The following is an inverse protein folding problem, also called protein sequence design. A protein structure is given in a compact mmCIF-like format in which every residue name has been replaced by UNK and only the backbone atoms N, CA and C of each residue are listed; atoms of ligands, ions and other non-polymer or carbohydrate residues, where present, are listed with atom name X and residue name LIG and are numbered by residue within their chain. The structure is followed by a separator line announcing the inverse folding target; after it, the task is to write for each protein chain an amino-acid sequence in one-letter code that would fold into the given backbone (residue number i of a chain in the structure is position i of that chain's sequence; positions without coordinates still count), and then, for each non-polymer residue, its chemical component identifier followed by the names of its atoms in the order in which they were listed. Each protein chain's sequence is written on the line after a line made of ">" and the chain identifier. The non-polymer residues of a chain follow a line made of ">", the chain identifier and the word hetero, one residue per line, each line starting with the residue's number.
data_IF_850359310742
#
_entry.id   IF_850359310742
#
_cell.length_a   1.000
_cell.length_b   1.000
_cell.length_c   1.000
_cell.angle_alpha   90.00
_cell.angle_beta   90.00
_cell.angle_gamma   90.00
#
_symmetry.space_group_name_H-M   'P 1'
#
loop_
_entity.id
_entity.type
_entity.pdbx_description
1 polymer ?
#
# COMPACT_ATOMS: atom_id res chain seq x y z
N UNK A 1 12.91 8.08 -12.96
CA UNK A 1 12.20 6.69 -12.41
C UNK A 1 11.11 6.77 -11.85
N UNK A 2 10.31 6.41 -11.45
CA UNK A 2 9.14 6.70 -9.96
C UNK A 2 8.90 6.13 -8.93
N UNK A 3 9.09 6.74 -8.09
CA UNK A 3 8.91 5.71 -6.86
C UNK A 3 7.82 6.34 -5.77
N UNK A 4 7.26 5.01 -4.72
CA UNK A 4 6.24 5.17 -3.85
C UNK A 4 7.10 6.19 -2.93
N UNK A 5 6.37 7.03 -2.16
CA UNK A 5 7.32 7.21 -0.88
C UNK A 5 5.86 7.41 0.34
N UNK A 6 6.02 6.22 1.35
CA UNK A 6 4.69 5.18 1.80
C UNK A 6 5.26 5.65 3.40
N UNK A 7 4.43 6.55 4.19
CA UNK A 7 4.15 5.74 5.69
C UNK A 7 3.09 5.54 6.08
N UNK A 8 2.98 4.80 7.38
CA UNK A 8 1.88 3.86 7.75
C UNK A 8 2.04 4.05 9.22
N UNK A 9 0.41 3.93 9.63
CA UNK A 9 0.66 4.20 11.12
C UNK A 9 -0.65 3.38 11.65
N UNK A 10 -1.01 2.89 13.12
CA UNK A 10 -1.81 2.01 13.05
C UNK A 10 -2.94 3.38 13.68
N UNK A 11 -3.83 3.00 13.37
CA UNK A 11 -5.30 3.78 14.11
C UNK A 11 -6.04 3.30 14.43
N UNK A 12 -6.24 3.24 15.60
CA UNK A 12 -7.33 3.32 16.64
C UNK A 12 -9.07 3.92 16.29
N UNK A 13 -8.80 4.67 15.44
CA UNK A 13 -10.00 5.48 15.63
C UNK A 13 -10.04 6.17 14.31
N UNK A 14 -10.59 5.49 13.10
CA UNK A 14 -10.47 6.10 12.07
C UNK A 14 -11.85 7.11 11.37
N UNK A 15 -12.62 7.38 12.43
CA UNK A 15 -13.51 8.28 11.78
C UNK A 15 -13.22 9.64 12.67
N UNK A 16 -12.09 9.80 13.51
CA UNK A 16 -11.49 11.03 14.22
C UNK A 16 -10.09 11.30 13.29
N UNK A 17 -9.42 10.38 12.29
CA UNK A 17 -8.79 10.25 11.51
C UNK A 17 -9.55 11.60 9.93
N UNK A 18 -10.73 10.80 9.90
CA UNK A 18 -12.03 11.27 8.86
C UNK A 18 -12.15 12.83 8.85
N UNK A 19 -12.45 12.89 10.21
CA UNK A 19 -12.93 14.21 10.87
C UNK A 19 -11.40 15.16 10.39
N UNK A 20 -10.07 15.05 11.00
CA UNK A 20 -9.17 15.36 10.76
C UNK A 20 -8.67 15.93 8.89
N UNK A 21 -8.88 14.89 8.33
CA UNK A 21 -8.92 15.19 6.68
C UNK A 21 -10.12 15.85 6.74
N UNK A 22 -10.76 16.03 6.60
CA UNK A 22 -12.38 17.20 6.44
C UNK A 22 -11.83 18.58 6.54
N UNK A 23 -11.23 18.41 8.18
CA UNK A 23 -11.04 19.99 8.35
C UNK A 23 -9.70 20.68 7.16
N UNK A 24 -8.81 19.35 6.51
CA UNK A 24 -7.93 19.48 6.09
C UNK A 24 -8.43 19.66 4.29
N UNK A 25 -9.55 19.89 4.28
CA UNK A 25 -10.45 20.33 3.23
C UNK A 25 -10.28 18.97 1.76
N UNK A 26 -10.30 17.52 2.62
CA UNK A 26 -10.18 16.59 1.76
C UNK A 26 -11.32 15.96 1.86
N UNK A 27 -12.09 15.32 1.01
CA UNK A 27 -13.12 14.32 0.70
C UNK A 27 -12.62 12.78 1.00
N UNK A 28 -13.20 12.66 1.44
CA UNK A 28 -12.46 10.95 1.85
C UNK A 28 -13.92 9.74 1.10
N UNK A 29 -13.63 8.92 0.09
CA UNK A 29 -14.43 8.14 -0.67
C UNK A 29 -15.32 6.96 0.30
N UNK A 30 -15.98 6.40 -0.33
CA UNK A 30 -16.98 5.31 -0.01
C UNK A 30 -15.62 4.21 0.51
N UNK A 31 -16.37 3.31 0.83
CA UNK A 31 -15.18 2.06 1.28
C UNK A 31 -15.14 1.11 -0.03
N UNK A 32 -14.45 0.55 -0.31
CA UNK A 32 -13.88 -0.19 -1.49
C UNK A 32 -13.12 -1.45 -0.94
N UNK A 33 -13.55 -2.81 -1.42
CA UNK A 33 -13.19 -4.23 -0.91
C UNK A 33 -11.56 -3.93 -2.18
N UNK A 34 -10.48 -4.78 -1.07
CA UNK A 34 -9.01 -5.14 -2.08
C UNK A 34 -9.32 -6.06 -1.54
N UNK A 35 -8.71 -7.14 -2.28
CA UNK A 35 -7.83 -8.50 -2.00
C UNK A 35 -7.12 -8.63 -2.72
N UNK A 36 -5.46 -8.50 -2.06
CA UNK A 36 -4.20 -9.11 -2.33
C UNK A 36 -3.36 -10.29 -2.81
N UNK A 37 -3.56 -11.06 -3.48
CA UNK A 37 -3.13 -12.30 -3.41
C UNK A 37 -1.70 -12.31 -3.50
N UNK A 38 -0.61 -12.60 -2.83
CA UNK A 38 0.71 -12.67 -2.83
C UNK A 38 1.30 -13.48 -3.09
N UNK A 39 2.68 -13.92 -3.70
CA UNK A 39 3.41 -14.80 -4.37
C UNK A 39 5.10 -14.90 -3.74
N UNK A 40 5.03 -16.01 -3.59
CA UNK A 40 6.99 -16.08 -3.61
C UNK A 40 7.50 -16.62 -4.39
N UNK A 41 8.38 -16.12 -4.66
CA UNK A 41 9.27 -16.43 -6.20
C UNK A 41 10.33 -17.57 -5.62
N UNK A 42 10.61 -18.34 -7.17
CA UNK A 42 11.09 -19.92 -7.24
C UNK A 42 12.33 -19.92 -6.60
N UNK A 43 13.40 -18.73 -6.52
CA UNK A 43 14.62 -18.82 -5.87
C UNK A 43 15.16 -17.46 -5.70
N UNK A 44 13.61 -16.59 -5.01
CA UNK A 44 14.32 -15.27 -3.84
C UNK A 44 13.50 -15.33 -2.72
N UNK A 45 14.26 -14.71 -1.79
CA UNK A 45 13.20 -15.26 -0.78
C UNK A 45 13.13 -13.50 -0.64
N UNK A 46 11.63 -13.38 -0.34
CA UNK A 46 11.04 -11.66 -1.14
C UNK A 46 11.01 -11.19 0.57
N UNK A 47 10.52 -12.10 1.45
CA UNK A 47 10.99 -11.84 2.87
C UNK A 47 12.19 -11.08 3.59
N UNK A 48 13.19 -11.60 2.93
CA UNK A 48 14.82 -11.03 3.33
C UNK A 48 14.93 -10.43 2.20
N UNK A 49 14.61 -10.30 1.01
CA UNK A 49 14.84 -9.48 0.04
C UNK A 49 14.08 -7.49 0.14
N UNK A 50 12.98 -7.77 1.30
CA UNK A 50 11.93 -7.18 1.34
C UNK A 50 11.15 -6.58 -0.14
N UNK A 51 11.23 -7.47 -0.70
CA UNK A 51 10.27 -7.91 -2.02
C UNK A 51 9.01 -8.21 -1.92
N UNK A 52 8.27 -7.48 -2.96
CA UNK A 52 6.35 -8.57 -3.25
C UNK A 52 6.06 -8.08 -4.76
N UNK A 53 5.45 -9.19 -4.91
CA UNK A 53 4.51 -9.57 -5.77
C UNK A 53 3.04 -9.95 -5.63
N UNK A 54 2.12 -9.31 -6.44
CA UNK A 54 0.97 -9.75 -5.86
C UNK A 54 0.02 -9.55 -6.78
N UNK A 55 -1.16 -9.86 -7.02
CA UNK A 55 -2.29 -9.72 -7.88
C UNK A 55 -3.62 -9.16 -7.06
N UNK A 56 -4.07 -7.86 -7.29
CA UNK A 56 -4.77 -7.13 -6.52
C UNK A 56 -6.35 -7.21 -7.29
N UNK A 57 -7.27 -7.55 -6.80
CA UNK A 57 -8.24 -6.82 -7.03
C UNK A 57 -9.57 -6.25 -6.34
N UNK A 58 -9.54 -5.74 -6.54
CA UNK A 58 -10.33 -3.59 -6.47
C UNK A 58 -11.17 -4.05 -7.50
N UNK A 59 -12.59 -4.40 -7.03
CA UNK A 59 -13.87 -4.31 -7.20
C UNK A 59 -13.76 -5.24 -8.96
N UNK A 60 -13.98 -4.81 -9.75
CA UNK A 60 -14.02 -5.29 -11.54
C UNK A 60 -12.57 -5.17 -12.40
N UNK A 61 -11.66 -3.74 -11.19
CA UNK A 61 -10.24 -3.83 -12.12
C UNK A 61 -9.27 -5.17 -10.94
N UNK A 62 -8.17 -5.64 -11.93
CA UNK A 62 -7.47 -6.53 -11.11
C UNK A 62 -6.16 -5.41 -11.68
N UNK A 63 -5.32 -6.04 -10.63
CA UNK A 63 -3.82 -5.41 -10.58
C UNK A 63 -2.09 -6.54 -10.55
N UNK A 64 -1.50 -6.45 -11.51
CA UNK A 64 -0.57 -7.47 -11.41
C UNK A 64 0.68 -6.27 -10.45
N UNK A 65 1.03 -6.06 -9.19
CA UNK A 65 2.06 -5.19 -8.68
C UNK A 65 3.32 -5.89 -8.09
N UNK A 66 4.21 -5.57 -8.67
CA UNK A 66 5.71 -5.76 -8.03
C UNK A 66 5.95 -4.54 -7.43
N UNK A 67 6.36 -4.53 -6.30
CA UNK A 67 7.35 -3.72 -5.18
C UNK A 67 8.87 -4.62 -5.11
N UNK A 68 9.74 -3.58 -5.38
CA UNK A 68 10.74 -3.83 -5.02
C UNK A 68 11.41 -3.35 -3.59
N UNK A 69 12.83 -3.55 -2.87
CA UNK A 69 13.43 -3.28 -1.64
C UNK A 69 13.22 -1.92 -1.64
N UNK A 70 12.95 -1.86 0.16
CA UNK A 70 13.02 -0.43 0.54
C UNK A 70 14.24 -0.08 0.35
N UNK A 71 14.48 1.11 0.29
CA UNK A 71 15.75 1.84 0.00
C UNK A 71 16.04 3.00 1.09
N UNK A 72 15.42 2.88 2.00
CA UNK A 72 15.35 3.58 3.06
C UNK A 72 15.20 3.45 4.46
N UNK A 73 15.43 3.68 5.53
CA UNK A 73 15.47 3.49 6.99
C UNK A 73 14.31 3.96 7.60
N UNK A 74 13.38 5.10 7.11
CA UNK A 74 12.32 5.91 8.06
C UNK A 74 11.15 5.39 7.08
N UNK A 75 10.86 5.59 5.57
CA UNK A 75 9.58 5.40 5.11
C UNK A 75 9.85 4.24 4.25
N UNK A 76 8.84 3.84 3.63
CA UNK A 76 8.37 2.44 2.38
C UNK A 76 8.74 3.19 1.72
N UNK A 77 9.88 3.63 1.15
CA UNK A 77 10.38 4.28 0.27
C UNK A 77 10.88 3.08 -0.68
N UNK A 78 10.41 2.98 -2.06
CA UNK A 78 11.02 1.91 -2.75
C UNK A 78 10.13 1.86 -4.47
N UNK A 79 10.92 1.45 -5.73
CA UNK A 79 10.65 1.31 -6.72
C UNK A 79 8.88 0.03 -6.92
N UNK A 80 8.17 0.57 -7.71
CA UNK A 80 6.76 -0.01 -7.74
C UNK A 80 6.20 -0.20 -9.38
N UNK A 81 5.90 -0.73 -9.61
CA UNK A 81 5.48 -1.56 -11.07
C UNK A 81 4.20 -2.13 -11.17
N UNK A 82 3.31 -1.47 -11.24
CA UNK A 82 1.58 -1.78 -11.54
C UNK A 82 1.17 -1.51 -12.85
N UNK A 83 0.68 -2.93 -12.68
CA UNK A 83 -0.07 -2.78 -14.33
C UNK A 83 -1.20 -3.69 -14.21
N UNK A 84 -2.17 -2.88 -15.16
CA UNK A 84 -3.11 -2.69 -14.94
C UNK A 84 -3.47 -4.50 -15.51
N UNK A 85 -4.60 -5.27 -14.80
CA UNK A 85 -4.53 -6.50 -15.67
C UNK A 85 -6.19 -6.38 -16.69
N UNK A 86 -6.53 -6.14 -17.38
CA UNK A 86 -7.79 -5.95 -18.48
C UNK A 86 -8.25 -7.18 -18.67
N UNK A 87 -9.78 -7.25 -18.52
CA UNK A 87 -10.28 -8.58 -18.25
C UNK A 87 -11.14 -9.61 -17.58
N UNK A 88 -10.71 -8.51 -16.18
CA UNK A 88 -11.71 -8.48 -15.13
C UNK A 88 -10.82 -9.86 -14.31
N UNK A 89 -11.64 -10.87 -13.58
CA UNK A 89 -11.21 -12.03 -13.14
C UNK A 89 -10.92 -13.16 -14.01
N UNK A 90 -11.01 -13.41 -14.98
CA UNK A 90 -10.72 -14.66 -16.09
C UNK A 90 -9.08 -14.01 -16.54
N UNK A 91 -8.92 -12.72 -16.52
CA UNK A 91 -7.63 -12.47 -16.88
C UNK A 91 -6.41 -12.42 -15.26
N UNK A 92 -6.95 -11.87 -14.29
CA UNK A 92 -6.05 -12.76 -12.92
C UNK A 92 -6.25 -13.83 -12.57
N UNK A 93 -6.82 -15.10 -13.00
CA UNK A 93 -6.99 -16.09 -13.08
C UNK A 93 -5.97 -16.77 -14.01
N UNK A 94 -5.84 -16.14 -15.00
CA UNK A 94 -4.55 -16.93 -15.93
C UNK A 94 -3.29 -16.36 -15.88
N UNK A 95 -3.47 -14.58 -15.27
CA UNK A 95 -1.93 -14.15 -14.87
C UNK A 95 -1.60 -15.48 -13.71
N UNK A 96 -2.06 -15.69 -12.41
CA UNK A 96 -2.10 -17.11 -11.53
C UNK A 96 -1.78 -18.01 -11.77
N UNK A 97 -2.42 -18.30 -13.04
CA UNK A 97 -1.86 -19.56 -13.51
C UNK A 97 -0.41 -20.19 -14.26
N UNK A 98 -0.26 -18.55 -14.87
CA UNK A 98 0.79 -18.09 -15.33
C UNK A 98 2.44 -17.76 -14.54
N UNK A 99 1.58 -17.36 -13.42
CA UNK A 99 2.89 -17.15 -11.95
C UNK A 99 3.29 -18.89 -12.01
N UNK A 100 1.99 -19.82 -11.62
CA UNK A 100 2.34 -20.66 -11.40
C UNK A 100 3.33 -21.46 -11.81
N UNK A 101 3.03 -21.47 -13.17
CA UNK A 101 3.72 -22.47 -14.26
C UNK A 101 4.96 -21.53 -13.88
N UNK A 102 5.03 -20.28 -13.55
CA UNK A 102 6.91 -20.04 -13.83
C UNK A 102 7.46 -20.24 -12.33
N UNK A 103 6.95 -21.12 -11.62
CA UNK A 103 7.75 -21.37 -10.20
C UNK A 103 6.78 -20.38 -9.12
N UNK A 104 6.30 -19.79 -9.23
CA UNK A 104 5.77 -18.84 -8.19
C UNK A 104 5.08 -19.69 -7.18
N UNK A 105 4.77 -19.38 -5.89
CA UNK A 105 3.78 -19.58 -5.10
C UNK A 105 2.95 -19.27 -4.33
N UNK A 106 1.96 -18.64 -4.16
CA UNK A 106 0.50 -18.35 -3.85
C UNK A 106 1.13 -18.22 -1.63
N UNK A 107 1.06 -17.42 -1.09
CA UNK A 107 1.84 -17.11 0.24
C UNK A 107 0.30 -17.15 1.12
N UNK A 108 -0.20 -16.08 0.46
CA UNK A 108 -1.99 -15.41 1.24
C UNK A 108 -2.93 -14.38 0.61
N UNK A 109 -3.44 -14.67 0.93
CA UNK A 109 -4.19 -13.23 0.44
C UNK A 109 -4.64 -12.17 1.92
N UNK A 110 -4.37 -11.11 1.66
CA UNK A 110 -4.68 -10.01 2.54
C UNK A 110 -5.77 -9.53 2.38
N UNK A 111 -7.24 -9.36 3.17
CA UNK A 111 -8.54 -8.93 2.59
C UNK A 111 -8.23 -7.78 3.71
N UNK A 112 -9.11 -6.22 2.97
CA UNK A 112 -9.08 -4.71 3.34
C UNK A 112 -10.58 -4.14 2.96
N UNK A 113 -10.53 -3.57 3.84
CA UNK A 113 -11.72 -2.61 3.24
C UNK A 113 -10.63 -1.51 3.35
N UNK A 114 -10.65 -0.45 2.25
CA UNK A 114 -9.99 0.73 1.93
C UNK A 114 -11.17 2.05 1.67
N UNK A 115 -10.68 3.29 2.08
CA UNK A 115 -11.21 4.40 1.73
C UNK A 115 -10.25 5.31 1.47
N UNK A 116 -10.41 6.40 0.08
CA UNK A 116 -9.48 7.25 -0.02
C UNK A 116 -9.69 8.38 0.35
N UNK A 117 -8.35 9.39 0.22
CA UNK A 117 -8.53 11.16 0.51
C UNK A 117 -7.18 11.45 -0.73
N UNK A 118 -7.48 12.80 -0.94
CA UNK A 118 -6.29 13.21 -1.18
C UNK A 118 -6.18 14.74 -0.44
N UNK A 119 -5.05 14.61 0.14
CA UNK A 119 -4.57 15.87 0.62
C UNK A 119 -3.49 17.16 -0.17
N UNK A 120 -4.07 18.65 -0.24
CA UNK A 120 -3.32 18.94 -0.83
C UNK A 120 -2.55 19.92 0.38
N UNK A 121 -0.93 19.13 0.30
CA UNK A 121 -0.34 19.81 1.34
C UNK A 121 0.98 20.46 0.49
N UNK A 122 1.35 20.96 1.15
CA UNK A 122 2.88 22.08 0.66
C UNK A 122 2.72 21.96 -0.47
N UNK A 123 1.96 22.26 -1.62
CA UNK A 123 2.14 22.02 -3.03
C UNK A 123 2.11 20.73 -3.55
N UNK A 124 2.26 20.19 -2.74
CA UNK A 124 1.67 18.75 -3.55
C UNK A 124 0.12 17.74 -2.84
N UNK A 125 0.29 16.98 -3.60
CA UNK A 125 -1.15 16.00 -3.60
C UNK A 125 -0.73 14.63 -3.09
N UNK A 126 -1.18 14.58 -2.10
CA UNK A 126 -0.44 13.19 -1.07
C UNK A 126 -1.83 12.65 -1.11
N UNK A 127 -1.58 11.20 -1.51
CA UNK A 127 -3.04 9.99 -1.33
C UNK A 127 -2.88 9.74 0.38
N UNK A 128 -4.08 9.84 0.54
CA UNK A 128 -4.33 9.33 2.08
C UNK A 128 -5.32 7.79 2.06
N UNK A 129 -4.76 6.80 2.44
CA UNK A 129 -5.99 5.34 2.57
C UNK A 129 -6.27 5.28 3.82
N UNK A 130 -7.57 5.19 4.69
CA UNK A 130 -7.68 4.90 5.86
C UNK A 130 -8.33 3.14 5.53
N UNK A 131 -7.56 2.16 6.37
CA UNK A 131 -8.08 0.58 6.06
C UNK A 131 -7.90 0.04 7.38
N UNK A 132 -8.88 -0.84 6.89
CA UNK A 132 -9.52 -2.37 7.68
C UNK A 132 -9.19 -3.67 7.27
N UNK A 133 -8.08 -3.79 7.75
CA UNK A 133 -7.72 -5.16 7.00
C UNK A 133 -7.51 -6.73 8.33
N UNK A 134 -8.34 -7.30 7.32
CA UNK A 134 -8.64 -8.42 8.38
C UNK A 134 -8.02 -8.71 8.87
N UNK A 135 -8.11 -9.36 10.28
CA UNK A 135 -6.96 -10.18 11.09
C UNK A 135 -5.84 -9.00 11.51
N UNK A 136 -5.58 -8.17 11.39
CA UNK A 136 -4.61 -7.14 10.93
C UNK A 136 -4.78 -5.82 11.81
N UNK A 137 -6.01 -5.46 11.71
CA UNK A 137 -5.89 -3.91 12.69
C UNK A 137 -6.50 -2.76 11.76
N UNK A 138 -6.80 -1.86 12.37
CA UNK A 138 -6.54 -0.54 11.29
C UNK A 138 -5.54 0.44 11.00
N UNK A 139 -5.26 1.23 9.74
CA UNK A 139 -4.44 1.75 9.69
C UNK A 139 -4.33 3.44 8.86
N UNK A 140 -3.55 3.74 8.93
CA UNK A 140 -3.91 5.38 8.18
C UNK A 140 -2.43 4.92 7.28
N UNK A 141 -2.59 5.27 5.98
CA UNK A 141 -1.14 5.27 4.95
C UNK A 141 -1.39 6.77 4.20
N UNK A 142 0.32 7.70 4.60
CA UNK A 142 0.20 8.78 3.39
C UNK A 142 1.32 8.32 2.83
N UNK A 143 0.94 8.21 1.23
CA UNK A 143 1.61 8.17 0.64
C UNK A 143 1.31 9.19 -1.17
N UNK A 144 2.71 9.72 -1.34
CA UNK A 144 3.26 10.34 -2.49
C UNK A 144 4.05 9.67 -3.70
N UNK A 145 4.09 9.76 -4.75
CA UNK A 145 4.96 9.08 -5.67
C UNK A 145 5.33 10.34 -6.11
N UNK A 146 6.72 10.29 -6.42
CA UNK A 146 7.84 10.76 -7.14
C UNK A 146 9.16 10.58 -7.57
N UNK A 147 9.42 11.67 -8.48
CA UNK A 147 10.88 11.52 -9.27
C UNK A 147 12.01 10.89 -8.04
N UNK A 148 13.29 10.70 -8.23
CA UNK A 148 14.08 10.08 -7.90
C UNK A 148 15.00 11.59 -6.95
N UNK A 149 14.71 12.46 -7.63
CA UNK A 149 15.33 13.76 -7.25
C UNK A 149 14.78 14.18 -6.63
N UNK A 150 13.46 13.92 -6.19
CA UNK A 150 12.49 14.51 -5.42
C UNK A 150 11.93 13.68 -3.94
N UNK A 151 12.96 12.31 -3.58
CA UNK A 151 12.48 11.63 -2.36
C UNK A 151 12.86 12.25 -1.52
N UNK A 152 13.57 13.34 -0.81
CA UNK A 152 14.04 13.91 0.04
C UNK A 152 13.07 15.19 0.86
N UNK A 153 12.71 15.34 -0.01
CA UNK A 153 11.17 16.49 -0.26
C UNK A 153 10.16 15.78 0.24
N UNK A 154 9.99 14.76 -0.61
CA UNK A 154 8.72 14.21 -0.58
C UNK A 154 8.57 13.47 0.93
N UNK A 155 9.88 12.43 1.54
CA UNK A 155 9.87 12.13 2.83
C UNK A 155 9.65 13.57 3.80
N UNK A 156 10.10 14.47 3.94
CA UNK A 156 10.13 15.73 4.48
C UNK A 156 8.10 15.87 4.64
N UNK A 157 7.74 16.25 3.50
CA UNK A 157 6.21 16.49 2.80
C UNK A 157 5.12 15.42 3.86
N UNK A 158 5.51 14.37 3.75
CA UNK A 158 4.68 13.11 4.16
C UNK A 158 5.06 13.29 5.68
N UNK A 159 5.84 13.21 6.44
CA UNK A 159 6.07 13.13 7.78
C UNK A 159 5.51 14.67 8.09
N UNK A 160 5.68 15.69 7.43
CA UNK A 160 5.02 17.05 8.09
C UNK A 160 3.31 16.96 7.74
N UNK A 161 2.52 16.49 7.05
CA UNK A 161 1.17 16.03 6.85
C UNK A 161 1.06 14.66 8.57
N UNK A 162 1.85 13.42 8.42
CA UNK A 162 1.81 12.56 9.71
C UNK A 162 1.71 13.44 10.96
N UNK A 163 2.64 14.64 10.93
CA UNK A 163 2.72 15.60 12.22
C UNK A 163 1.39 15.91 12.53
N UNK A 164 0.86 16.83 11.51
CA UNK A 164 -0.16 17.58 11.45
C UNK A 164 -1.53 16.99 11.60
N UNK A 165 -1.79 15.28 11.52
CA UNK A 165 -2.47 14.58 11.71
C UNK A 165 -2.43 13.97 12.93
N UNK A 166 -1.14 14.71 13.57
CA UNK A 166 -1.01 13.68 14.71
C UNK A 166 -0.66 12.06 14.94
N UNK A 167 0.09 11.74 14.31
CA UNK A 167 -0.13 10.19 13.98
C UNK A 167 1.82 9.86 14.37
N UNK A 168 2.07 9.13 14.51
CA UNK A 168 2.68 8.88 16.21
C UNK A 168 2.73 7.04 16.09
N UNK A 169 4.03 6.37 15.92
CA UNK A 169 4.02 4.97 16.26
C UNK A 169 4.08 4.05 14.57
N UNK A 170 5.14 4.91 13.40
CA UNK A 170 5.03 4.58 12.10
C UNK A 170 5.22 3.28 11.81
N UNK A 171 4.37 2.30 11.56
CA UNK A 171 4.54 0.71 10.84
C UNK A 171 5.91 0.65 9.44
N UNK A 172 6.19 -0.35 9.63
CA UNK A 172 6.98 -0.91 8.47
C UNK A 172 6.90 -2.01 7.77
N UNK A 173 6.66 -2.60 8.52
CA UNK A 173 6.10 -4.12 8.31
C UNK A 173 5.02 -4.13 6.91
N UNK A 174 4.86 -4.48 6.04
CA UNK A 174 4.10 -4.93 5.40
C UNK A 174 2.20 -5.64 6.06
N UNK A 175 0.94 -5.69 5.18
CA UNK A 175 0.04 -6.35 5.78
C UNK A 175 0.25 -7.40 5.74
N UNK A 176 0.87 -7.89 4.50
CA UNK A 176 1.53 -9.12 4.95
C UNK A 176 1.71 -9.97 5.85
N UNK A 177 3.12 -8.88 6.02
CA UNK A 177 3.96 -9.36 7.23
C UNK A 177 3.46 -9.41 8.49
N UNK A 178 2.78 -8.88 9.08
CA UNK A 178 1.63 -8.60 9.68
C UNK A 178 0.64 -9.52 10.42
N UNK A 179 -0.19 -10.19 8.76
CA UNK A 179 -0.87 -10.96 8.84
C UNK A 179 -0.49 -12.48 9.27
N UNK A 180 0.75 -12.77 8.78
CA UNK A 180 2.08 -13.77 8.88
C UNK A 180 2.23 -13.93 10.13
N UNK A 181 2.62 -12.39 11.14
CA UNK A 181 2.89 -13.09 12.30
C UNK A 181 2.03 -13.10 13.53
N UNK A 182 0.79 -13.32 12.89
CA UNK A 182 -0.73 -13.65 13.79
C UNK A 182 -1.17 -15.14 13.21
N UNK A 183 -0.56 -15.48 12.13
CA UNK A 183 -0.56 -16.77 11.25
C UNK A 183 -0.24 -17.61 12.76
#
# INVERSE_FOLDING_TARGET
>A
MRFEVEQKFPAADLAALEARLSALGAAVSGRQAEVDLYFAHPARDFAKTDEALRIRRKGDRHYLTYKGPKIDATTKTRREIELPLEGGEEMAAAWTSLLRALGFTPVAEVHKLRRKAHVSWQGRRIEVSLDEVERVGTFIELELVVEEGDLESAKACVASLADALDLSGGERRSYLELLLERA
#
